data_IF_607197121188
#
_entry.id   IF_607197121188
#
_cell.length_a   1.000
_cell.length_b   1.000
_cell.length_c   1.000
_cell.angle_alpha   90.00
_cell.angle_beta   90.00
_cell.angle_gamma   90.00
#
_symmetry.space_group_name_H-M   'P 1'
#
loop_
_entity.id
_entity.type
_entity.pdbx_description
1 polymer ?
#
# COMPACT_ATOMS: atom_id res chain seq x y z
N UNK A 1 -10.43 25.31 12.29
CA UNK A 1 -9.86 24.14 12.20
C UNK A 1 -10.04 22.95 13.06
N UNK A 2 -10.85 21.83 12.92
CA UNK A 2 -11.47 21.19 13.97
C UNK A 2 -10.63 19.82 14.15
N UNK A 3 -9.78 19.40 13.25
CA UNK A 3 -9.53 18.00 13.57
C UNK A 3 -7.99 17.90 14.69
N UNK A 4 -8.52 17.38 15.72
CA UNK A 4 -7.90 16.84 17.06
C UNK A 4 -7.22 15.44 16.71
N UNK A 5 -8.05 14.51 16.64
CA UNK A 5 -7.64 13.25 16.95
C UNK A 5 -7.33 12.44 15.82
N UNK A 6 -6.46 11.41 15.78
CA UNK A 6 -6.52 10.18 14.97
C UNK A 6 -6.97 8.63 15.53
N UNK A 7 -7.80 8.00 14.78
CA UNK A 7 -8.21 7.06 15.45
C UNK A 7 -7.63 5.82 14.33
N UNK A 8 -6.62 4.84 15.58
CA UNK A 8 -5.70 3.95 14.77
C UNK A 8 -7.16 2.55 14.38
N UNK A 9 -5.96 2.00 13.44
CA UNK A 9 -7.11 0.45 13.56
C UNK A 9 -7.19 -0.53 14.63
N UNK A 10 -6.36 -0.09 15.77
CA UNK A 10 -7.17 -0.72 16.94
C UNK A 10 -7.61 0.19 18.22
N UNK A 11 -8.39 0.76 17.59
CA UNK A 11 -9.42 2.08 18.21
C UNK A 11 -8.58 2.63 19.39
N UNK A 12 -7.33 2.75 18.96
CA UNK A 12 -6.73 3.52 19.95
C UNK A 12 -6.59 5.19 19.74
N UNK A 13 -6.40 6.37 20.45
CA UNK A 13 -6.71 7.53 19.65
C UNK A 13 -5.89 8.32 20.03
N UNK A 14 -4.94 8.72 19.27
CA UNK A 14 -3.72 9.96 18.93
C UNK A 14 -4.23 11.39 18.62
N UNK A 15 -3.32 12.12 19.38
CA UNK A 15 -3.40 13.20 18.87
C UNK A 15 -3.04 13.76 17.46
N UNK A 16 -3.80 14.55 16.64
CA UNK A 16 -3.32 14.94 15.26
C UNK A 16 -1.45 15.94 14.92
N UNK A 17 -0.82 15.28 14.75
CA UNK A 17 0.23 15.93 14.42
C UNK A 17 0.79 15.90 13.72
N UNK A 18 0.81 17.30 12.72
CA UNK A 18 0.94 17.80 11.23
C UNK A 18 2.60 17.33 10.70
N UNK A 19 3.69 17.44 11.64
CA UNK A 19 4.83 16.69 11.95
C UNK A 19 4.94 15.53 11.66
N UNK A 20 4.44 14.43 11.85
CA UNK A 20 4.20 12.88 11.73
C UNK A 20 3.77 12.77 10.17
N UNK A 21 2.76 13.66 9.92
CA UNK A 21 2.38 13.57 8.30
C UNK A 21 3.43 14.23 7.67
N UNK A 22 3.52 15.31 7.43
CA UNK A 22 5.01 15.67 6.43
C UNK A 22 5.57 14.72 6.76
N UNK A 23 6.36 14.47 7.84
CA UNK A 23 7.64 13.57 7.81
C UNK A 23 6.72 12.15 7.00
N UNK A 24 6.09 11.67 7.49
CA UNK A 24 5.62 9.80 6.61
C UNK A 24 5.87 10.45 5.50
N UNK A 25 5.48 11.67 4.37
CA UNK A 25 5.59 12.54 2.78
C UNK A 25 6.68 12.10 2.97
N UNK A 26 7.42 13.10 3.38
CA UNK A 26 9.08 13.26 3.15
C UNK A 26 9.92 12.07 3.36
N UNK A 27 9.56 10.92 4.27
CA UNK A 27 10.18 9.35 3.89
C UNK A 27 9.91 8.53 2.72
N UNK A 28 8.47 8.70 2.05
CA UNK A 28 8.14 8.20 0.85
C UNK A 28 8.98 9.40 -0.57
N UNK A 29 9.09 10.12 -0.31
CA UNK A 29 9.71 10.66 -1.58
C UNK A 29 11.57 11.02 -1.66
N UNK A 30 11.91 10.52 -0.30
CA UNK A 30 13.52 9.73 0.01
C UNK A 30 13.32 8.74 -0.21
N UNK A 31 12.33 7.89 -0.49
CA UNK A 31 12.71 6.61 -0.64
C UNK A 31 13.08 6.48 -2.67
N UNK A 32 12.34 7.64 -3.18
CA UNK A 32 12.49 7.33 -4.71
C UNK A 32 14.01 8.66 -5.11
N UNK A 33 14.81 9.08 -4.06
CA UNK A 33 15.41 10.03 -4.05
C UNK A 33 15.09 11.24 -4.78
N UNK A 34 13.62 11.52 -4.55
CA UNK A 34 12.26 12.97 -4.66
C UNK A 34 12.30 13.74 -3.61
N UNK A 35 11.76 14.80 -3.89
CA UNK A 35 11.10 15.14 -2.78
C UNK A 35 11.85 16.58 -1.55
N UNK A 36 11.61 17.30 -1.20
CA UNK A 36 12.29 18.23 -0.14
C UNK A 36 11.54 18.20 0.88
N UNK A 37 11.87 18.54 1.62
CA UNK A 37 11.12 18.75 3.25
C UNK A 37 9.67 19.64 3.13
N UNK A 38 10.04 20.99 2.33
CA UNK A 38 9.10 21.91 1.66
C UNK A 38 8.15 21.62 1.42
N UNK A 39 8.32 20.96 0.53
CA UNK A 39 7.18 20.11 -0.68
C UNK A 39 6.44 19.37 0.25
N UNK A 40 7.12 18.36 0.82
CA UNK A 40 6.48 18.02 2.03
C UNK A 40 5.67 18.33 3.30
N UNK A 41 5.94 18.97 3.38
CA UNK A 41 5.04 19.87 4.42
C UNK A 41 4.28 20.59 4.09
N UNK A 42 4.19 21.59 2.32
CA UNK A 42 2.94 21.92 1.52
C UNK A 42 2.14 20.81 1.34
N UNK A 43 2.48 19.94 1.32
CA UNK A 43 1.39 18.42 0.87
C UNK A 43 0.54 18.21 2.12
N UNK A 44 1.29 17.85 2.95
CA UNK A 44 0.81 17.86 4.49
C UNK A 44 -0.22 18.74 4.43
N UNK A 45 0.14 20.27 4.77
CA UNK A 45 -1.36 21.55 4.54
C UNK A 45 -2.57 21.20 3.84
N UNK A 46 -2.31 20.84 2.87
CA UNK A 46 -3.31 20.22 1.85
C UNK A 46 -4.18 19.13 2.28
N UNK A 47 -3.71 18.20 2.46
CA UNK A 47 -3.85 17.07 3.34
C UNK A 47 -4.98 17.02 4.59
N UNK A 48 -4.30 18.12 5.60
CA UNK A 48 -5.02 18.81 6.85
C UNK A 48 -5.85 19.68 6.09
N UNK A 49 -5.90 20.45 5.49
CA UNK A 49 -7.52 21.14 5.26
C UNK A 49 -8.22 20.79 4.57
N UNK A 50 -8.16 19.39 3.73
CA UNK A 50 -9.35 18.35 3.39
C UNK A 50 -9.60 17.60 4.23
N UNK A 51 -8.98 17.37 5.40
CA UNK A 51 -9.34 16.39 6.61
C UNK A 51 -10.40 17.68 8.03
N UNK A 52 -10.17 18.66 8.09
CA UNK A 52 -9.50 19.56 8.76
C UNK A 52 -11.57 19.78 9.22
N UNK A 53 -12.80 19.27 8.79
CA UNK A 53 -14.02 19.22 9.07
C UNK A 53 -14.20 18.03 10.32
N UNK A 54 -13.37 17.62 10.37
CA UNK A 54 -13.74 16.51 11.25
C UNK A 54 -13.15 16.75 12.32
N UNK A 55 -13.59 16.42 14.08
CA UNK A 55 -12.97 16.47 14.92
C UNK A 55 -11.81 15.47 14.76
N UNK A 56 -12.40 14.17 14.92
CA UNK A 56 -11.69 13.22 14.46
C UNK A 56 -11.72 12.28 13.32
N UNK A 57 -10.86 11.53 12.91
CA UNK A 57 -10.39 11.04 11.46
C UNK A 57 -9.72 9.72 11.56
N UNK A 58 -9.86 8.57 10.87
CA UNK A 58 -9.72 7.59 10.91
C UNK A 58 -8.24 7.54 9.97
N UNK A 59 -7.11 6.46 10.60
CA UNK A 59 -5.67 6.45 9.88
C UNK A 59 -5.99 6.17 8.48
N UNK A 60 -6.64 5.17 8.42
CA UNK A 60 -7.40 4.89 6.55
C UNK A 60 -7.07 6.05 5.91
N UNK A 61 -8.13 7.04 6.43
CA UNK A 61 -8.72 8.54 6.02
C UNK A 61 -7.32 9.21 5.58
N UNK A 62 -6.41 9.50 6.52
CA UNK A 62 -5.59 10.34 6.13
C UNK A 62 -4.74 9.89 5.29
N UNK A 63 -4.42 8.43 5.31
CA UNK A 63 -3.87 7.89 3.93
C UNK A 63 -4.34 8.07 2.92
N UNK A 64 -5.81 7.44 2.61
CA UNK A 64 -6.34 7.90 1.24
C UNK A 64 -6.30 9.47 0.77
N UNK A 65 -6.37 10.70 1.72
CA UNK A 65 -6.19 11.63 1.42
C UNK A 65 -4.57 12.43 1.08
N UNK A 66 -3.94 11.28 1.80
CA UNK A 66 -2.35 11.84 1.14
C UNK A 66 -2.35 10.69 -0.51
N UNK A 67 -2.83 9.88 -0.42
CA UNK A 67 -2.72 9.60 -1.92
C UNK A 67 -3.49 9.74 -2.57
N UNK A 68 -4.44 10.72 -1.95
CA UNK A 68 -5.33 11.03 -3.65
C UNK A 68 -4.18 12.75 -3.77
N UNK A 69 -4.24 13.36 -2.60
CA UNK A 69 -3.14 14.92 -3.24
C UNK A 69 -1.87 14.51 -3.51
N UNK A 70 -1.28 13.48 -3.46
CA UNK A 70 -0.05 13.23 -4.44
C UNK A 70 -0.25 12.57 -5.52
N UNK A 71 -1.39 11.80 -6.26
CA UNK A 71 -1.83 11.70 -7.55
C UNK A 71 -2.58 13.38 -8.50
N UNK A 72 -3.47 14.25 -7.55
CA UNK A 72 -3.78 15.13 -7.98
C UNK A 72 -2.86 16.31 -8.52
N UNK A 73 -1.66 16.23 -7.61
CA UNK A 73 -0.41 16.40 -8.42
C UNK A 73 0.73 16.17 -8.83
N UNK A 74 0.17 14.75 -9.58
CA UNK A 74 1.03 14.09 -10.81
C UNK A 74 2.09 13.25 -10.39
N UNK A 75 1.98 13.46 -8.56
CA UNK A 75 3.20 12.78 -8.06
C UNK A 75 3.33 10.91 -7.76
N UNK A 76 2.56 10.20 -8.67
CA UNK A 76 2.29 9.19 -8.78
C UNK A 76 3.24 8.23 -8.38
N UNK A 77 4.64 8.69 -8.56
CA UNK A 77 5.44 7.30 -8.19
C UNK A 77 5.72 7.49 -6.33
N UNK A 78 6.17 8.96 -6.05
CA UNK A 78 5.65 9.05 -4.56
C UNK A 78 4.52 8.69 -3.71
N UNK A 79 3.44 8.61 -4.60
CA UNK A 79 1.86 7.85 -4.06
C UNK A 79 2.07 6.62 -4.23
N UNK A 80 2.57 5.86 -5.12
CA UNK A 80 3.14 4.15 -4.80
C UNK A 80 4.29 4.09 -4.12
N UNK A 81 4.99 4.77 -3.58
CA UNK A 81 5.87 4.78 -2.53
C UNK A 81 5.29 4.83 -1.19
N UNK A 82 4.35 6.00 -1.00
CA UNK A 82 3.98 6.33 0.36
C UNK A 82 2.94 5.21 0.65
N UNK A 83 2.19 4.60 -0.26
CA UNK A 83 1.15 3.56 -0.23
C UNK A 83 2.36 2.27 -0.12
N UNK A 84 3.25 2.18 -0.17
CA UNK A 84 4.55 0.97 0.03
C UNK A 84 4.98 0.87 1.49
N UNK A 85 5.54 2.20 1.48
CA UNK A 85 5.93 2.71 3.01
C UNK A 85 5.05 2.51 4.12
N UNK A 86 3.93 2.73 4.23
CA UNK A 86 2.54 2.63 4.68
C UNK A 86 2.13 1.17 5.09
N UNK A 87 2.32 0.67 3.95
CA UNK A 87 2.70 -1.26 4.41
C UNK A 87 3.63 -2.05 5.35
N UNK A 88 4.64 -1.29 5.67
CA UNK A 88 5.75 -2.01 6.31
C UNK A 88 5.85 -3.14 5.94
N UNK A 89 6.17 -3.26 4.55
CA UNK A 89 6.47 -4.73 3.93
C UNK A 89 7.93 -4.59 4.07
N UNK A 90 8.42 -5.04 4.92
CA UNK A 90 10.21 -5.14 4.87
C UNK A 90 10.61 -6.46 4.67
N UNK A 91 11.84 -6.67 3.81
CA UNK A 91 12.16 -8.15 3.78
C UNK A 91 11.76 -8.83 2.84
N UNK A 92 11.62 -8.42 1.62
CA UNK A 92 11.60 -9.42 0.36
C UNK A 92 13.13 -9.04 -0.58
N UNK A 93 14.21 -10.39 -0.10
CA UNK A 93 15.08 -10.18 -0.77
C UNK A 93 15.38 -10.38 -2.18
N UNK A 94 13.78 -10.89 -2.71
CA UNK A 94 13.38 -10.87 -3.78
C UNK A 94 13.63 -9.45 -4.69
N UNK A 95 14.54 -8.92 -5.61
CA UNK A 95 14.60 -8.02 -6.29
C UNK A 95 14.12 -7.60 -7.41
N UNK A 96 14.30 -9.16 -8.54
CA UNK A 96 13.29 -9.10 -9.67
C UNK A 96 12.20 -10.22 -9.54
N UNK A 97 10.91 -10.13 -10.80
CA UNK A 97 10.02 -11.13 -11.62
C UNK A 97 10.49 -11.28 -12.61
N UNK A 98 10.40 -12.45 -13.20
CA UNK A 98 10.46 -13.26 -14.33
C UNK A 98 8.93 -13.50 -15.00
N UNK A 99 8.95 -12.50 -16.03
CA UNK A 99 7.26 -12.94 -16.20
C UNK A 99 7.34 -14.11 -17.20
N UNK A 100 6.16 -13.98 -17.89
CA UNK A 100 5.98 -15.63 -18.70
C UNK A 100 6.54 -15.31 -20.14
N UNK A 101 7.03 -14.10 -20.88
CA UNK A 101 7.38 -14.15 -22.00
C UNK A 101 9.12 -14.14 -21.50
N UNK A 102 9.82 -14.90 -20.32
CA UNK A 102 10.62 -14.33 -19.87
C UNK A 102 11.55 -13.15 -19.87
N UNK A 103 10.64 -11.79 -19.75
CA UNK A 103 11.28 -10.46 -19.33
C UNK A 103 11.77 -10.56 -17.96
N UNK A 104 12.24 -9.91 -17.27
CA UNK A 104 12.70 -9.15 -16.17
C UNK A 104 12.17 -7.90 -15.87
N UNK A 105 11.31 -8.01 -14.71
CA UNK A 105 10.95 -6.32 -14.21
C UNK A 105 11.22 -6.51 -12.52
N UNK A 106 11.33 -5.69 -12.32
CA UNK A 106 11.96 -4.95 -10.88
C UNK A 106 10.63 -5.09 -9.94
N UNK A 107 10.71 -6.30 -8.87
CA UNK A 107 9.95 -6.75 -8.29
C UNK A 107 9.28 -5.70 -6.94
N UNK A 108 8.03 -5.63 -7.14
CA UNK A 108 6.99 -4.16 -6.19
C UNK A 108 6.06 -4.78 -5.18
N UNK A 109 6.53 -4.86 -3.72
CA UNK A 109 4.99 -5.56 -3.14
C UNK A 109 4.07 -4.88 -3.59
N UNK A 110 3.97 -3.92 -3.40
CA UNK A 110 2.56 -2.86 -3.94
C UNK A 110 1.97 -3.46 -5.37
N UNK A 111 2.75 -4.18 -6.26
CA UNK A 111 1.98 -4.54 -7.35
C UNK A 111 0.95 -5.86 -6.83
N UNK A 112 1.13 -6.57 -5.90
CA UNK A 112 0.10 -7.87 -5.53
C UNK A 112 -0.82 -7.10 -4.28
N UNK A 113 -0.37 -5.69 -2.98
CA UNK A 113 -1.21 -5.52 -3.02
C UNK A 113 -2.27 -4.69 -4.03
N UNK A 114 -2.24 -4.05 -4.85
CA UNK A 114 -2.67 -3.34 -5.76
C UNK A 114 -3.94 -4.38 -6.05
N UNK A 115 -3.19 -5.67 -6.40
CA UNK A 115 -3.71 -6.74 -7.59
C UNK A 115 -5.06 -7.39 -6.56
N UNK A 116 -4.69 -7.73 -5.02
CA UNK A 116 -5.41 -8.27 -4.05
C UNK A 116 -6.82 -7.00 -3.89
N UNK A 117 -6.02 -5.91 -3.67
CA UNK A 117 -7.03 -5.01 -3.33
C UNK A 117 -8.46 -5.14 -4.10
N UNK A 118 -7.89 -5.12 -5.76
CA UNK A 118 -8.67 -4.72 -6.99
C UNK A 118 -9.76 -6.49 -6.97
N UNK A 119 -9.03 -7.48 -6.53
CA UNK A 119 -9.85 -8.62 -6.50
C UNK A 119 -11.02 -8.66 -5.27
N UNK A 120 -10.97 -8.31 -4.15
CA UNK A 120 -11.54 -7.59 -3.00
C UNK A 120 -12.75 -7.00 -3.37
N UNK A 121 -12.20 -5.91 -3.95
CA UNK A 121 -13.10 -5.10 -4.80
C UNK A 121 -14.20 -5.90 -5.37
N UNK A 122 -14.13 -6.83 -6.43
CA UNK A 122 -14.36 -7.50 -7.51
C UNK A 122 -15.32 -8.47 -6.69
N UNK A 123 -14.66 -8.40 -5.47
CA UNK A 123 -15.71 -9.59 -4.45
C UNK A 123 -17.11 -8.91 -3.82
N UNK A 124 -16.87 -7.44 -3.56
CA UNK A 124 -17.28 -6.88 -2.70
C UNK A 124 -17.30 -6.53 -1.43
N UNK A 125 -15.56 -6.74 -1.41
CA UNK A 125 -15.35 -6.47 -0.06
C UNK A 125 -14.75 -5.09 0.15
N UNK A 126 -14.71 -4.70 0.77
CA UNK A 126 -13.89 -3.31 1.71
C UNK A 126 -12.24 -3.64 2.25
N UNK A 127 -11.28 -4.36 0.96
CA UNK A 127 -10.13 -5.10 1.26
C UNK A 127 -8.89 -4.11 1.82
N UNK A 128 -8.84 -3.03 2.39
CA UNK A 128 -7.64 -2.19 2.78
C UNK A 128 -7.19 -3.01 3.75
N UNK A 129 -7.48 -3.06 4.99
CA UNK A 129 -6.95 -4.13 5.89
C UNK A 129 -6.33 -5.21 5.42
N UNK A 130 -7.35 -6.32 4.75
CA UNK A 130 -7.17 -7.36 4.37
C UNK A 130 -5.87 -7.69 3.41
N UNK A 131 -6.05 -6.80 1.82
CA UNK A 131 -5.05 -6.22 1.31
C UNK A 131 -3.98 -6.66 1.64
N UNK A 132 -3.51 -5.56 2.61
CA UNK A 132 -2.37 -5.77 3.09
C UNK A 132 -1.62 -6.64 3.78
N UNK A 133 -2.37 -7.54 4.44
CA UNK A 133 -2.17 -8.51 5.41
C UNK A 133 -1.86 -9.87 4.61
N UNK A 134 -2.87 -10.00 3.45
CA UNK A 134 -2.15 -10.82 2.26
C UNK A 134 -1.02 -10.76 1.10
N UNK A 135 -0.84 -9.14 1.14
CA UNK A 135 0.31 -8.79 0.98
C UNK A 135 1.67 -9.49 1.30
N UNK A 136 1.39 -8.80 2.43
CA UNK A 136 2.73 -9.06 3.68
C UNK A 136 2.79 -10.70 4.00
N UNK A 137 1.79 -11.41 4.31
CA UNK A 137 2.01 -12.86 3.72
C UNK A 137 2.44 -13.55 2.82
N UNK A 138 1.75 -13.37 1.38
CA UNK A 138 2.50 -13.35 0.19
C UNK A 138 4.02 -13.02 -0.36
N UNK A 139 4.22 -11.91 0.62
CA UNK A 139 5.91 -11.86 0.59
C UNK A 139 6.68 -12.61 1.48
N UNK A 140 5.91 -12.73 2.45
CA UNK A 140 6.80 -13.83 3.41
C UNK A 140 7.18 -14.94 2.55
N UNK A 141 6.08 -15.52 2.57
CA UNK A 141 6.12 -17.10 1.86
C UNK A 141 7.09 -17.12 0.59
N UNK A 142 6.94 -15.63 -0.49
CA UNK A 142 7.98 -16.01 -1.44
C UNK A 142 9.33 -15.69 -0.71
N UNK A 143 9.69 -14.32 0.08
CA UNK A 143 11.10 -14.33 0.87
C UNK A 143 11.42 -15.92 1.69
N UNK A 144 10.71 -16.72 1.87
CA UNK A 144 11.33 -18.32 2.30
C UNK A 144 11.96 -18.86 1.41
N UNK A 145 11.68 -18.86 -0.20
CA UNK A 145 11.91 -20.01 -0.98
C UNK A 145 12.68 -19.24 -2.47
N UNK A 146 12.50 -17.72 -1.95
CA UNK A 146 13.39 -16.91 -3.15
C UNK A 146 14.04 -15.83 -2.43
N UNK A 147 15.45 -16.12 -2.97
CA UNK A 147 16.25 -14.76 -2.84
C UNK A 147 16.38 -13.69 -3.80
N UNK A 148 16.40 -13.77 -5.06
CA UNK A 148 17.20 -12.35 -6.24
C UNK A 148 15.70 -12.79 -6.69
N UNK A 149 15.46 -14.05 -7.34
CA UNK A 149 14.10 -13.91 -8.85
C UNK A 149 12.97 -14.44 -8.44
N UNK A 150 12.29 -14.42 -8.32
CA UNK A 150 10.91 -15.11 -8.35
C UNK A 150 9.91 -15.11 -9.96
N UNK A 151 9.17 -16.55 -10.48
CA UNK A 151 8.75 -16.04 -11.30
C UNK A 151 6.55 -15.47 -11.01
N UNK A 152 6.20 -14.72 -12.22
CA UNK A 152 5.18 -14.57 -12.16
C UNK A 152 4.08 -15.45 -11.88
N UNK A 153 4.12 -16.79 -11.75
CA UNK A 153 3.62 -18.14 -11.53
C UNK A 153 3.49 -18.16 -9.75
N UNK A 154 5.07 -18.21 -9.43
CA UNK A 154 4.92 -18.65 -7.66
C UNK A 154 4.56 -17.35 -7.42
N UNK A 155 4.36 -16.13 -7.94
CA UNK A 155 3.60 -14.84 -7.21
C UNK A 155 2.21 -15.11 -6.93
N UNK A 156 2.01 -15.12 -8.08
CA UNK A 156 0.22 -16.02 -7.95
C UNK A 156 0.14 -16.90 -6.97
N UNK A 157 0.78 -18.07 -6.89
CA UNK A 157 0.85 -19.34 -5.74
C UNK A 157 0.46 -18.74 -4.22
N UNK A 158 1.51 -17.66 -4.29
CA UNK A 158 1.81 -17.23 -2.80
C UNK A 158 0.91 -16.31 -2.25
N UNK A 159 0.22 -15.49 -3.47
CA UNK A 159 -1.07 -14.70 -2.67
C UNK A 159 -2.03 -15.79 -2.89
N UNK A 160 -2.07 -16.97 -4.33
CA UNK A 160 -3.67 -17.65 -3.57
C UNK A 160 -3.70 -18.34 -2.34
N UNK A 161 -2.33 -19.02 -2.16
CA UNK A 161 -2.36 -19.64 -0.93
C UNK A 161 -2.60 -18.74 0.30
N UNK A 162 -2.03 -17.44 0.38
CA UNK A 162 -2.29 -16.37 1.44
C UNK A 162 -3.97 -16.35 1.69
N UNK A 163 -4.37 -15.96 0.40
CA UNK A 163 -5.81 -16.14 0.83
C UNK A 163 -6.93 -16.96 1.01
N UNK A 164 -6.24 -17.97 0.78
CA UNK A 164 -7.40 -19.59 1.02
C UNK A 164 -6.66 -19.93 2.63
N UNK A 165 -5.58 -19.65 3.12
CA UNK A 165 -4.73 -19.53 4.35
C UNK A 165 -5.78 -18.53 5.09
N UNK A 166 -6.67 -17.55 4.68
CA UNK A 166 -7.40 -16.73 5.53
C UNK A 166 -8.85 -16.61 5.19
N UNK A 167 -9.04 -17.66 4.70
CA UNK A 167 -10.32 -18.55 4.27
C UNK A 167 -11.49 -17.26 3.43
N UNK A 168 -9.97 -16.61 2.42
CA UNK A 168 -11.37 -15.54 1.75
C UNK A 168 -11.11 -16.25 0.20
N UNK A 169 -11.47 -17.72 0.05
CA UNK A 169 -11.78 -18.49 -1.51
C UNK A 169 -12.57 -17.36 -2.62
N UNK A 170 -13.42 -16.64 -2.28
CA UNK A 170 -14.17 -15.97 -2.92
C UNK A 170 -13.50 -14.52 -3.68
N UNK A 171 -12.32 -14.50 -2.89
CA UNK A 171 -11.45 -13.22 -3.28
C UNK A 171 -10.22 -14.17 -4.34
N UNK A 172 -9.66 -14.78 -3.82
CA UNK A 172 -8.80 -15.91 -4.53
C UNK A 172 -9.45 -16.35 -5.83
N UNK A 173 -10.66 -16.32 -5.79
CA UNK A 173 -11.16 -16.68 -7.62
C UNK A 173 -11.42 -15.90 -8.10
N UNK A 174 -11.39 -14.50 -7.57
CA UNK A 174 -11.64 -12.66 -8.61
C UNK A 174 -10.07 -12.87 -8.55
N UNK A 175 -9.21 -12.98 -7.61
CA UNK A 175 -7.96 -12.54 -7.89
C UNK A 175 -7.16 -13.56 -9.74
N UNK A 176 -7.14 -14.83 -9.33
CA UNK A 176 -6.92 -15.92 -10.43
C UNK A 176 -7.57 -15.44 -11.68
N UNK A 177 -8.74 -15.08 -11.83
CA UNK A 177 -9.48 -14.62 -12.99
C UNK A 177 -8.95 -13.39 -13.50
N UNK A 178 -8.49 -12.48 -12.79
CA UNK A 178 -8.58 -11.03 -13.31
C UNK A 178 -7.23 -10.97 -14.54
N UNK A 179 -7.43 -10.86 -15.34
CA UNK A 179 -6.43 -10.29 -16.45
C UNK A 179 -5.79 -9.30 -15.78
N UNK A 180 -4.65 -9.45 -16.14
CA UNK A 180 -3.52 -8.22 -16.26
C UNK A 180 -3.29 -7.48 -17.69
N UNK A 181 -4.72 -6.38 -17.49
CA UNK A 181 -4.52 -5.67 -18.59
C UNK A 181 -3.85 -4.81 -18.13
#
# INVERSE_FOLDING_TARGET
MKLKWVEKNNGRREKFDKSKLARSIYYSMRHIGKGTKEQASEIALEVWKNLSENEIVFSNKIKETVLHTLNDRGLTEEASTYELTSLHITGADITEVRKRDGSLQKFHPYKIFKSVRKACLNAGIIGGKLSEDITKEAVRKLSMEYQDEVSTHAVKKAVSEALKDAGFEAVERKYLTHRYT
#
